data_IF_381453769048
#
_entry.id   IF_381453769048
#
_cell.length_a   1.000
_cell.length_b   1.000
_cell.length_c   1.000
_cell.angle_alpha   90.00
_cell.angle_beta   90.00
_cell.angle_gamma   90.00
#
_symmetry.space_group_name_H-M   'P 1'
#
loop_
_entity.id
_entity.type
_entity.pdbx_description
1 polymer ?
#
# COMPACT_ATOMS: atom_id res chain seq x y z
N UNK A 1 -9.55 -4.37 -9.03
CA UNK A 1 -9.46 -3.68 -7.70
C UNK A 1 -9.41 -4.69 -7.10
N UNK A 2 -8.56 -5.30 -5.74
CA UNK A 2 -7.95 -5.84 -4.76
C UNK A 2 -9.43 -6.12 -3.54
N UNK A 3 -9.89 -7.33 -3.02
CA UNK A 3 -10.95 -7.83 -2.31
C UNK A 3 -10.31 -7.18 -0.93
N UNK A 4 -9.30 -6.54 -0.41
CA UNK A 4 -8.79 -5.93 0.56
C UNK A 4 -9.67 -4.58 1.03
N UNK A 5 -9.68 -3.77 -0.11
CA UNK A 5 -10.36 -2.45 -0.77
C UNK A 5 -11.69 -2.44 0.35
N UNK A 6 -12.42 -3.85 0.25
CA UNK A 6 -14.13 -3.59 0.47
C UNK A 6 -14.30 -3.57 2.22
N UNK A 7 -13.01 -4.13 2.77
CA UNK A 7 -12.63 -3.91 4.33
C UNK A 7 -12.79 -2.16 4.52
N UNK A 8 -11.80 -1.75 4.11
CA UNK A 8 -11.51 -0.03 3.95
C UNK A 8 -13.42 0.46 3.90
N UNK A 9 -13.67 0.45 2.56
CA UNK A 9 -15.36 0.69 1.74
C UNK A 9 -16.33 0.68 2.94
N UNK A 10 -16.36 -0.73 3.56
CA UNK A 10 -17.88 -0.86 4.50
C UNK A 10 -17.46 0.06 5.60
N UNK A 11 -16.25 0.45 6.10
CA UNK A 11 -15.63 1.35 7.02
C UNK A 11 -16.39 2.30 6.78
N UNK A 12 -15.67 3.40 6.23
CA UNK A 12 -15.70 4.70 5.39
C UNK A 12 -18.01 4.85 4.86
N UNK A 13 -18.52 3.82 4.74
CA UNK A 13 -20.01 3.41 4.21
C UNK A 13 -20.73 2.63 4.78
N UNK A 14 -20.80 2.10 6.25
CA UNK A 14 -21.45 0.86 6.73
C UNK A 14 -22.82 0.88 6.05
N UNK A 15 -23.22 1.40 6.21
CA UNK A 15 -24.59 1.92 5.40
C UNK A 15 -24.76 1.09 4.04
N UNK A 16 -23.62 0.83 3.33
CA UNK A 16 -23.65 0.45 1.63
C UNK A 16 -22.89 -1.20 1.84
N UNK A 17 -23.49 -1.97 0.43
CA UNK A 17 -23.40 -3.08 0.74
C UNK A 17 -22.39 -3.28 -0.39
N UNK A 18 -21.14 -3.68 -0.29
CA UNK A 18 -19.97 -3.81 -1.41
C UNK A 18 -19.85 -5.29 -1.34
N UNK A 19 -19.58 -5.43 -3.45
CA UNK A 19 -19.73 -6.74 -3.60
C UNK A 19 -18.39 -6.96 -4.79
N UNK A 20 -17.80 -8.10 -4.42
CA UNK A 20 -16.33 -8.24 -5.23
C UNK A 20 -16.86 -8.88 -6.70
N UNK A 21 -16.78 -8.25 -7.62
CA UNK A 21 -17.00 -8.26 -9.18
C UNK A 21 -15.84 -9.88 -8.91
N UNK A 22 -14.96 -10.23 -8.43
CA UNK A 22 -14.18 -11.20 -8.75
C UNK A 22 -13.66 -11.55 -7.09
N UNK A 23 -14.15 -12.57 -6.69
CA UNK A 23 -13.85 -12.77 -5.11
C UNK A 23 -11.89 -13.35 -4.68
N UNK A 24 -11.60 -14.14 -5.80
CA UNK A 24 -10.18 -14.58 -5.62
C UNK A 24 -9.21 -13.02 -6.19
N UNK A 25 -9.84 -12.36 -6.37
CA UNK A 25 -8.81 -10.96 -6.70
C UNK A 25 -7.84 -10.49 -5.29
N UNK A 26 -6.83 -11.15 -5.16
CA UNK A 26 -6.15 -11.20 -3.96
C UNK A 26 -4.69 -10.82 -4.69
N UNK A 27 -3.97 -10.05 -4.29
CA UNK A 27 -2.84 -9.97 -4.19
C UNK A 27 -1.65 -10.35 -3.19
N UNK A 28 -1.58 -11.64 -3.37
CA UNK A 28 -0.40 -12.68 -2.68
C UNK A 28 1.32 -11.21 -2.68
N UNK A 29 1.62 -10.51 -2.70
CA UNK A 29 2.74 -9.72 -2.47
C UNK A 29 1.97 -8.83 -1.45
N UNK A 30 0.63 -8.28 -1.42
CA UNK A 30 0.36 -7.33 -0.29
C UNK A 30 0.31 -8.24 1.12
N UNK A 31 -0.12 -9.07 0.49
CA UNK A 31 -0.44 -10.22 1.89
C UNK A 31 0.35 -10.90 2.89
N UNK A 32 1.84 -10.45 2.21
CA UNK A 32 3.15 -10.93 2.67
C UNK A 32 3.20 -9.93 3.89
N UNK A 33 2.60 -8.92 4.26
CA UNK A 33 2.39 -7.91 5.35
C UNK A 33 1.55 -8.00 6.24
N UNK A 34 2.12 -8.35 7.64
CA UNK A 34 1.08 -9.14 8.60
C UNK A 34 1.78 -8.51 9.83
N UNK A 35 0.41 -8.75 10.43
CA UNK A 35 1.06 -7.63 12.48
C UNK A 35 2.23 -8.31 12.80
N UNK A 36 2.48 -9.39 12.83
CA UNK A 36 3.83 -9.67 13.52
C UNK A 36 4.94 -9.51 12.64
N UNK A 37 5.16 -9.27 11.63
CA UNK A 37 6.45 -8.88 10.64
C UNK A 37 6.00 -7.37 10.91
N UNK A 38 5.30 -6.46 10.91
CA UNK A 38 5.19 -5.32 11.26
C UNK A 38 5.58 -5.10 12.94
N UNK A 39 5.30 -5.75 13.84
CA UNK A 39 5.96 -5.22 14.75
C UNK A 39 7.42 -5.57 15.05
N UNK A 40 7.80 -6.68 14.12
CA UNK A 40 9.08 -7.18 14.31
C UNK A 40 10.15 -5.99 14.15
N UNK A 41 9.25 -5.61 12.60
CA UNK A 41 9.59 -4.30 11.54
C UNK A 41 10.30 -3.30 12.35
N UNK A 42 9.04 -2.91 13.74
CA UNK A 42 9.63 -1.95 14.71
C UNK A 42 10.26 -2.28 15.57
N UNK A 43 10.12 -3.31 16.07
CA UNK A 43 11.04 -3.48 16.88
C UNK A 43 12.07 -3.52 16.89
N UNK A 44 12.96 -4.33 15.55
CA UNK A 44 14.49 -4.53 15.47
C UNK A 44 15.00 -3.56 13.99
N UNK A 45 14.29 -2.09 13.48
CA UNK A 45 14.31 -0.99 12.64
C UNK A 45 15.00 -1.73 11.84
N UNK A 46 13.85 -2.70 10.68
CA UNK A 46 14.27 -3.22 9.38
C UNK A 46 12.97 -2.78 8.95
N UNK A 47 13.03 -2.94 7.70
CA UNK A 47 13.98 -3.42 6.67
C UNK A 47 14.39 -1.97 6.04
N UNK A 48 15.65 -1.22 6.34
CA UNK A 48 15.76 0.17 5.50
C UNK A 48 15.91 -0.35 4.45
N UNK A 49 14.91 0.66 3.76
CA UNK A 49 15.22 0.79 2.46
C UNK A 49 16.04 2.01 1.90
N UNK A 50 16.95 1.67 1.23
CA UNK A 50 17.71 2.65 0.07
C UNK A 50 17.62 2.33 -1.44
N UNK A 51 17.60 3.76 -2.14
CA UNK A 51 17.97 3.77 -3.32
C UNK A 51 19.25 4.56 -3.55
N UNK A 52 20.06 4.20 -4.92
CA UNK A 52 20.87 4.81 -5.49
C UNK A 52 20.42 6.42 -5.82
N UNK A 53 21.35 7.06 -5.31
CA UNK A 53 20.98 8.95 -5.36
C UNK A 53 20.58 9.28 -6.79
N UNK A 54 21.44 8.47 -7.67
CA UNK A 54 21.35 8.95 -9.09
C UNK A 54 19.31 8.57 -9.38
N UNK A 55 19.37 7.55 -9.39
CA UNK A 55 17.83 6.91 -9.13
C UNK A 55 16.60 7.53 -8.16
N UNK A 56 16.99 7.91 -7.57
CA UNK A 56 16.30 8.89 -6.33
C UNK A 56 15.63 10.55 -6.64
N UNK A 57 16.83 11.21 -7.30
CA UNK A 57 16.68 12.20 -8.01
C UNK A 57 16.09 12.58 -9.03
N UNK A 58 16.19 11.53 -10.31
CA UNK A 58 15.41 11.14 -11.54
C UNK A 58 13.77 10.87 -10.84
N UNK A 59 13.37 10.02 -9.47
CA UNK A 59 12.37 9.28 -9.47
C UNK A 59 11.52 10.67 -8.69
N UNK A 60 12.21 11.02 -8.09
CA UNK A 60 12.12 12.43 -7.21
C UNK A 60 11.45 13.79 -8.10
N UNK A 61 12.24 14.25 -9.09
CA UNK A 61 11.75 14.73 -10.01
C UNK A 61 10.35 14.66 -10.48
N UNK A 62 10.11 13.45 -11.10
CA UNK A 62 8.71 13.38 -11.38
C UNK A 62 7.99 13.11 -10.51
N UNK A 63 8.21 12.87 -9.45
CA UNK A 63 7.02 12.72 -8.63
C UNK A 63 6.55 14.20 -7.44
N UNK A 64 7.47 15.22 -7.74
CA UNK A 64 7.63 16.23 -7.24
C UNK A 64 6.19 16.99 -8.44
N UNK A 65 6.81 16.69 -9.73
CA UNK A 65 6.30 17.74 -10.62
C UNK A 65 4.63 17.08 -10.89
N UNK A 66 4.65 16.00 -10.63
CA UNK A 66 2.94 15.19 -10.28
C UNK A 66 2.12 15.90 -9.35
N UNK A 67 2.86 15.63 -8.07
CA UNK A 67 2.30 16.65 -7.04
C UNK A 67 1.87 18.02 -7.43
N UNK A 68 2.52 18.28 -7.65
CA UNK A 68 2.79 20.17 -8.04
C UNK A 68 0.83 20.57 -8.90
N UNK A 69 0.44 19.22 -9.44
CA UNK A 69 -0.85 20.18 -10.60
C UNK A 69 -1.49 18.72 -9.65
N UNK A 70 -1.60 18.21 -8.63
CA UNK A 70 -2.29 17.35 -8.09
C UNK A 70 -3.10 18.07 -7.40
#
# INVERSE_FOLDING_TARGET
TEVGILHRLSKEAPEKTFIPVKPDAICEYMKRITLEKVYLSLKEMRHVIRVPEEVAQKARRALEAMVAVG
#
